data_IF_401773854311
#
_entry.id   IF_401773854311
#
_cell.length_a   1.000
_cell.length_b   1.000
_cell.length_c   1.000
_cell.angle_alpha   90.00
_cell.angle_beta   90.00
_cell.angle_gamma   90.00
#
_symmetry.space_group_name_H-M   'P 1'
#
loop_
_entity.id
_entity.type
_entity.pdbx_description
1 polymer ?
#
# COMPACT_ATOMS: atom_id res chain seq x y z
N UNK A 1 9.46 -3.63 -25.10
CA UNK A 1 7.95 -3.74 -25.17
C UNK A 1 8.31 -3.54 -23.35
N UNK A 2 7.07 -3.01 -23.09
CA UNK A 2 7.08 -2.23 -22.11
C UNK A 2 6.63 -3.42 -20.64
N UNK A 3 7.17 -3.84 -19.90
CA UNK A 3 7.24 -3.83 -18.56
C UNK A 3 6.06 -3.13 -17.54
N UNK A 4 5.14 -2.93 -17.98
CA UNK A 4 4.39 -2.59 -16.76
C UNK A 4 4.22 -2.84 -15.69
N UNK A 5 3.99 -2.46 -14.71
CA UNK A 5 4.18 -2.87 -13.21
C UNK A 5 3.56 -3.98 -12.93
N UNK A 6 5.03 -5.35 -13.08
CA UNK A 6 3.34 -6.36 -12.68
C UNK A 6 2.97 -6.35 -10.85
N UNK A 7 1.94 -5.71 -10.76
CA UNK A 7 1.47 -6.31 -9.44
C UNK A 7 1.07 -7.57 -9.06
N UNK A 8 0.77 -7.95 -8.39
CA UNK A 8 0.56 -9.36 -7.40
C UNK A 8 -1.18 -9.21 -6.68
N UNK A 9 -2.06 -9.70 -7.80
CA UNK A 9 -3.33 -9.21 -7.49
C UNK A 9 -3.80 -9.71 -6.11
N UNK A 10 -3.31 -10.09 -4.97
CA UNK A 10 -3.48 -10.73 -3.91
C UNK A 10 -3.10 -9.78 -3.20
N UNK A 11 -2.52 -8.29 -3.40
CA UNK A 11 -2.13 -7.58 -2.49
C UNK A 11 -2.04 -6.04 -2.94
N UNK A 12 -3.66 -5.87 -2.83
CA UNK A 12 -4.29 -4.78 -2.55
C UNK A 12 -4.84 -4.40 -1.72
N UNK A 13 -5.19 -3.17 -1.46
CA UNK A 13 -6.32 -2.64 -0.08
C UNK A 13 -7.33 -3.56 0.13
N UNK A 14 -7.92 -3.97 -0.85
CA UNK A 14 -9.58 -4.67 -0.50
C UNK A 14 -9.14 -5.98 0.07
N UNK A 15 -8.02 -6.54 -0.02
CA UNK A 15 -7.76 -8.15 -0.01
C UNK A 15 -6.71 -7.77 1.53
N UNK A 16 -6.58 -6.70 1.73
CA UNK A 16 -5.54 -6.25 3.25
C UNK A 16 -6.78 -6.18 4.57
N UNK A 17 -7.14 -7.56 5.21
CA UNK A 17 -7.61 -7.63 6.91
C UNK A 17 -7.08 -6.18 8.05
N UNK A 18 -8.16 -5.36 8.33
CA UNK A 18 -7.58 -4.13 8.99
C UNK A 18 -8.09 -4.58 10.17
N UNK A 19 -7.43 -4.05 10.81
CA UNK A 19 -7.69 -4.80 12.44
C UNK A 19 -6.68 -3.49 13.38
N UNK A 20 -6.99 -3.89 14.59
CA UNK A 20 -6.44 -2.74 15.85
C UNK A 20 -5.01 -2.26 15.85
N UNK A 21 -4.44 -3.40 15.46
CA UNK A 21 -2.84 -3.62 15.31
C UNK A 21 -2.32 -2.81 14.31
N UNK A 22 -3.09 -2.57 13.43
CA UNK A 22 -2.70 -2.28 11.66
C UNK A 22 -3.33 -1.40 11.14
N UNK A 23 -4.33 -0.70 11.41
CA UNK A 23 -5.12 0.14 11.26
C UNK A 23 -4.60 1.45 11.00
N UNK A 24 -3.60 2.09 11.83
CA UNK A 24 -3.00 3.05 11.42
C UNK A 24 -1.57 2.67 10.30
N UNK A 25 -1.11 1.98 10.05
CA UNK A 25 -0.10 1.40 8.86
C UNK A 25 -1.12 1.58 7.80
N UNK A 26 -2.21 0.91 7.70
CA UNK A 26 -3.47 0.67 6.37
C UNK A 26 -3.92 1.90 6.02
N UNK A 27 -4.02 2.97 7.30
CA UNK A 27 -4.80 4.47 6.58
C UNK A 27 -3.69 5.16 6.30
N UNK A 28 -2.96 5.43 6.84
CA UNK A 28 -1.29 6.27 6.37
C UNK A 28 -0.88 5.61 5.06
N UNK A 29 -0.90 4.38 4.74
CA UNK A 29 -0.54 3.68 3.21
C UNK A 29 -1.81 3.62 2.51
N UNK A 30 -3.38 3.95 2.73
CA UNK A 30 -4.05 4.90 1.82
C UNK A 30 -3.69 6.02 1.45
N UNK A 31 -4.11 6.96 2.41
CA UNK A 31 -3.57 8.04 2.42
C UNK A 31 -2.50 8.64 1.33
N UNK A 32 -1.08 8.14 1.46
CA UNK A 32 -0.51 8.07 0.44
C UNK A 32 -1.04 7.80 -0.81
N UNK A 33 -1.23 6.89 -1.46
CA UNK A 33 -1.91 6.07 -2.16
C UNK A 33 -2.70 6.71 -3.14
N UNK A 34 -3.82 7.74 -2.25
CA UNK A 34 -4.76 8.90 -2.89
C UNK A 34 -4.36 10.00 -3.14
N UNK A 35 -2.97 10.53 -2.37
CA UNK A 35 -2.38 11.91 -2.16
C UNK A 35 -0.55 11.34 -1.97
N UNK A 36 0.34 11.06 -3.21
CA UNK A 36 1.28 11.21 -3.39
C UNK A 36 2.08 12.38 -3.41
N UNK A 37 2.91 12.05 -2.52
CA UNK A 37 3.91 13.29 -2.01
C UNK A 37 3.15 14.51 -0.72
N UNK A 38 1.92 14.36 -0.53
CA UNK A 38 1.11 14.81 0.44
C UNK A 38 1.67 14.46 1.91
N UNK A 39 0.36 14.37 2.36
CA UNK A 39 0.72 13.75 4.31
C UNK A 39 1.84 12.89 4.11
N UNK A 40 2.06 12.26 5.24
CA UNK A 40 2.47 10.84 5.16
C UNK A 40 3.53 10.63 4.68
N UNK A 41 4.14 11.87 3.65
CA UNK A 41 5.85 11.38 3.11
C UNK A 41 7.11 12.21 3.79
N UNK A 42 7.87 10.95 4.14
CA UNK A 42 8.14 9.64 3.73
C UNK A 42 7.14 8.69 4.76
N UNK A 43 6.71 7.52 4.15
CA UNK A 43 6.16 6.20 4.75
C UNK A 43 6.71 5.52 4.59
N UNK A 44 7.29 4.77 6.21
CA UNK A 44 7.80 4.21 6.59
C UNK A 44 7.13 3.06 7.45
N UNK A 45 7.36 1.74 7.36
CA UNK A 45 6.13 0.87 7.63
C UNK A 45 7.62 0.05 7.97
N UNK A 46 7.19 -0.63 9.61
CA UNK A 46 8.07 -1.40 10.61
C UNK A 46 7.41 -2.70 11.30
N UNK A 47 7.69 -3.89 11.73
CA UNK A 47 7.07 -5.07 12.30
C UNK A 47 7.84 -6.10 11.97
N UNK A 48 7.06 -6.68 12.42
CA UNK A 48 7.75 -8.43 12.56
C UNK A 48 7.61 -9.24 11.43
N UNK A 49 8.25 -10.10 11.19
CA UNK A 49 8.26 -11.01 9.68
C UNK A 49 6.11 -11.25 9.51
N UNK A 50 5.95 -11.32 8.33
CA UNK A 50 4.28 -11.83 8.24
C UNK A 50 2.96 -11.09 8.33
N UNK A 51 3.71 -9.69 8.95
CA UNK A 51 2.59 -8.46 9.70
C UNK A 51 1.99 -7.44 8.12
N UNK A 52 2.47 -7.81 7.28
CA UNK A 52 1.53 -7.43 6.05
C UNK A 52 2.31 -6.28 5.35
N UNK A 53 3.45 -6.04 5.80
CA UNK A 53 4.09 -4.82 5.52
C UNK A 53 4.61 -4.69 3.66
N UNK A 54 4.78 -5.89 3.17
CA UNK A 54 4.60 -6.08 1.66
C UNK A 54 3.93 -6.13 0.82
N UNK A 55 2.82 -6.63 1.52
CA UNK A 55 1.02 -6.16 0.86
C UNK A 55 0.77 -5.00 1.04
N UNK A 56 1.37 -3.95 2.14
CA UNK A 56 0.51 -3.10 2.26
C UNK A 56 1.54 -2.12 1.22
N UNK A 57 2.67 -2.30 1.00
CA UNK A 57 3.48 -1.83 0.10
C UNK A 57 3.25 -1.51 -1.62
N UNK A 58 2.76 -3.19 -1.70
CA UNK A 58 2.24 -4.12 -3.17
C UNK A 58 0.61 -2.81 -3.59
N UNK A 59 0.22 -2.79 -2.28
CA UNK A 59 -1.30 -2.49 -2.23
C UNK A 59 -1.19 -0.47 -2.64
N UNK A 60 -0.47 0.11 -1.88
CA UNK A 60 -0.24 1.81 -2.10
C UNK A 60 0.23 1.81 -3.87
N UNK A 61 1.37 1.09 -4.42
CA UNK A 61 1.71 1.19 -5.67
C UNK A 61 0.24 0.55 -6.30
N UNK A 62 -0.25 -0.50 -6.61
CA UNK A 62 -1.30 -0.87 -7.75
C UNK A 62 -2.65 0.56 -7.29
N UNK A 63 -2.74 0.81 -6.26
CA UNK A 63 -4.12 1.86 -5.86
C UNK A 63 -3.72 3.09 -6.53
N UNK A 64 -2.17 3.21 -6.25
CA UNK A 64 -1.72 4.79 -6.79
C UNK A 64 -1.77 4.58 -8.33
N UNK A 65 -1.53 3.52 -9.38
CA UNK A 65 -1.77 3.27 -10.41
C UNK A 65 -3.00 3.03 -11.06
N UNK A 66 -4.02 2.95 -10.57
CA UNK A 66 -5.23 2.51 -11.00
C UNK A 66 -5.88 4.26 -10.61
N UNK A 67 -5.39 5.14 -9.89
CA UNK A 67 -6.34 6.63 -9.95
C UNK A 67 -5.29 7.56 -11.08
N UNK A 68 -3.80 7.06 -11.23
CA UNK A 68 -3.39 8.01 -12.05
C UNK A 68 -2.71 6.76 -13.09
N UNK A 69 -3.45 6.36 -14.22
CA UNK A 69 -3.17 5.33 -15.24
C UNK A 69 -2.09 5.66 -16.37
#
# INVERSE_FOLDING_TARGET
EELGPRFVPKYSFENFVVGPSNRFAHAAAMAIAEQPGGNYNPLFVYGGSGLGKTHLLHAVAQHAALLNP
#
